data_IF_075393172872
#
_entry.id   IF_075393172872
#
_cell.length_a   1.000
_cell.length_b   1.000
_cell.length_c   1.000
_cell.angle_alpha   90.00
_cell.angle_beta   90.00
_cell.angle_gamma   90.00
#
_symmetry.space_group_name_H-M   'P 1'
#
loop_
_entity.id
_entity.type
_entity.pdbx_description
1 polymer ?
#
# COMPACT_ATOMS: atom_id res chain seq x y z
N UNK A 1 2.93 3.75 -22.21
CA UNK A 1 3.64 2.53 -22.10
C UNK A 1 2.35 1.93 -21.75
N UNK A 2 2.28 1.20 -22.65
CA UNK A 2 1.39 -0.52 -21.60
C UNK A 2 2.29 -1.70 -21.51
N UNK A 3 2.12 -1.45 -19.69
CA UNK A 3 3.27 -2.94 -19.34
C UNK A 3 2.52 -3.71 -19.75
N UNK A 4 2.92 -5.16 -19.78
CA UNK A 4 2.42 -6.13 -19.99
C UNK A 4 1.45 -6.54 -18.81
N UNK A 5 0.34 -7.45 -19.27
CA UNK A 5 0.01 -7.93 -17.93
C UNK A 5 0.06 -9.26 -17.77
N UNK A 6 0.86 -9.39 -16.83
CA UNK A 6 0.95 -10.72 -16.14
C UNK A 6 -0.54 -11.51 -16.53
N UNK A 7 -0.61 -12.03 -16.91
CA UNK A 7 -2.11 -13.54 -17.24
C UNK A 7 -2.43 -14.29 -15.80
N UNK A 8 -0.99 -14.55 -15.20
CA UNK A 8 -1.38 -15.56 -14.28
C UNK A 8 -1.33 -14.31 -12.45
N UNK A 9 -2.06 -14.70 -11.69
CA UNK A 9 -1.96 -13.66 -10.64
C UNK A 9 -0.69 -13.68 -9.28
N UNK A 10 0.44 -13.04 -8.90
CA UNK A 10 1.36 -13.44 -7.95
C UNK A 10 1.21 -13.84 -6.80
N UNK A 11 -0.42 -13.72 -6.26
CA UNK A 11 -0.96 -14.47 -4.97
C UNK A 11 -2.46 -14.49 -4.80
N UNK A 12 -3.28 -15.31 -3.87
CA UNK A 12 -4.60 -15.27 -4.20
C UNK A 12 -5.07 -14.24 -3.40
N UNK A 13 -6.23 -13.30 -3.87
CA UNK A 13 -6.93 -12.54 -3.26
C UNK A 13 -8.00 -12.35 -1.72
N UNK A 14 -7.72 -13.64 -1.75
CA UNK A 14 -9.08 -14.06 -0.82
C UNK A 14 -10.54 -13.49 -0.94
N UNK A 15 -11.03 -12.87 0.27
CA UNK A 15 -12.13 -12.06 0.29
C UNK A 15 -12.39 -10.45 -0.04
N UNK A 16 -12.71 -10.20 -1.00
CA UNK A 16 -13.02 -8.85 -1.07
C UNK A 16 -13.79 -7.84 -0.23
N UNK A 17 -12.87 -6.83 0.59
CA UNK A 17 -13.96 -6.13 1.17
C UNK A 17 -13.29 -4.77 0.72
N UNK A 18 -14.35 -3.59 1.05
CA UNK A 18 -14.82 -2.64 0.01
C UNK A 18 -15.25 -2.00 1.09
N UNK A 19 -14.52 -0.27 1.12
CA UNK A 19 -15.39 0.40 1.75
C UNK A 19 -15.95 1.71 1.48
N UNK A 20 -17.25 1.95 1.92
CA UNK A 20 -18.18 2.60 0.92
C UNK A 20 -17.44 3.60 0.53
N UNK A 21 -16.77 4.79 1.11
CA UNK A 21 -16.04 5.68 0.48
C UNK A 21 -15.07 5.58 -0.60
N UNK A 22 -14.57 4.22 -0.92
CA UNK A 22 -13.57 3.98 -2.17
C UNK A 22 -14.48 3.22 -2.80
N UNK A 23 -15.87 2.86 -3.10
CA UNK A 23 -16.81 2.47 -3.98
C UNK A 23 -17.01 3.82 -4.61
N UNK A 24 -17.60 4.84 -3.76
CA UNK A 24 -17.89 6.40 -4.29
C UNK A 24 -16.97 6.76 -5.28
N UNK A 25 -15.60 7.15 -4.59
CA UNK A 25 -14.38 7.58 -5.20
C UNK A 25 -14.02 6.81 -6.20
N UNK A 26 -13.79 5.53 -6.69
CA UNK A 26 -13.73 5.05 -8.00
C UNK A 26 -15.10 5.06 -8.81
N UNK A 27 -16.29 4.94 -8.59
CA UNK A 27 -17.27 5.61 -9.45
C UNK A 27 -17.58 6.49 -9.60
N UNK A 28 -17.11 7.77 -9.43
CA UNK A 28 -17.29 9.78 -9.63
C UNK A 28 -16.42 9.13 -10.37
N UNK A 29 -14.62 8.58 -10.55
CA UNK A 29 -13.66 8.58 -11.30
C UNK A 29 -13.44 7.18 -12.68
N UNK A 30 -14.63 7.02 -12.72
CA UNK A 30 -15.41 5.66 -13.63
C UNK A 30 -14.60 4.51 -13.74
N UNK A 31 -13.19 4.43 -12.22
CA UNK A 31 -12.37 3.40 -12.40
C UNK A 31 -13.57 1.80 -11.91
N UNK A 32 -13.45 1.31 -12.63
CA UNK A 32 -13.54 -0.43 -11.87
C UNK A 32 -12.95 -0.88 -10.99
N UNK A 33 -13.91 -1.37 -9.59
CA UNK A 33 -13.11 -1.95 -8.59
C UNK A 33 -12.43 -2.97 -8.61
N UNK A 34 -12.47 -4.26 -10.12
CA UNK A 34 -11.90 -5.05 -10.20
C UNK A 34 -10.42 -4.89 -10.95
N UNK A 35 -10.63 -3.23 -11.41
CA UNK A 35 -9.15 -3.09 -12.30
C UNK A 35 -8.49 -3.03 -11.33
N UNK A 36 -8.61 -2.25 -10.13
CA UNK A 36 -7.81 -1.93 -9.21
C UNK A 36 -7.06 -3.03 -8.36
N UNK A 37 -8.08 -4.65 -8.23
CA UNK A 37 -7.78 -5.59 -7.57
C UNK A 37 -6.93 -6.61 -8.70
N UNK A 38 -6.85 -6.01 -9.68
CA UNK A 38 -6.13 -6.79 -10.79
C UNK A 38 -5.05 -6.52 -11.30
N UNK A 39 -4.98 -5.64 -11.14
CA UNK A 39 -3.41 -4.90 -10.66
C UNK A 39 -3.00 -5.34 -9.62
N UNK A 40 -3.33 -5.39 -8.50
CA UNK A 40 -2.79 -5.51 -7.30
C UNK A 40 -2.12 -7.54 -6.82
N UNK A 41 -3.11 -7.68 -7.86
CA UNK A 41 -2.95 -9.61 -8.11
C UNK A 41 -1.76 -9.84 -9.21
N UNK A 42 -1.37 -8.78 -9.82
CA UNK A 42 -0.84 -8.67 -10.70
C UNK A 42 0.74 -7.99 -10.37
N UNK A 43 1.11 -7.74 -9.66
CA UNK A 43 2.53 -7.13 -8.82
C UNK A 43 2.14 -5.52 -9.27
N UNK A 44 1.46 -5.28 -9.77
CA UNK A 44 1.41 -3.58 -9.99
C UNK A 44 0.84 -2.82 -8.95
N UNK A 45 2.21 -2.80 -8.07
CA UNK A 45 2.02 -1.87 -6.96
C UNK A 45 1.42 -0.14 -6.41
N UNK A 46 1.21 0.05 -7.91
CA UNK A 46 0.96 1.70 -7.79
C UNK A 46 2.09 2.97 -7.37
N UNK A 47 1.74 4.11 -6.97
CA UNK A 47 2.50 5.07 -6.90
C UNK A 47 3.06 4.74 -5.10
N UNK A 48 3.07 3.54 -4.73
CA UNK A 48 3.73 3.47 -3.37
C UNK A 48 5.47 3.70 -4.07
N UNK A 49 6.18 3.28 -3.02
CA UNK A 49 8.30 3.61 -3.37
C UNK A 49 8.48 2.39 -3.49
N UNK A 50 9.61 2.57 -4.46
CA UNK A 50 10.36 1.64 -5.18
C UNK A 50 11.10 0.42 -3.89
N UNK A 51 10.86 1.11 -2.95
CA UNK A 51 11.26 0.21 -1.39
C UNK A 51 10.24 -0.29 -1.08
N UNK A 52 8.82 0.04 -0.79
CA UNK A 52 7.45 -0.64 -0.96
C UNK A 52 7.58 -1.83 -2.12
N UNK A 53 7.79 -1.48 -3.00
CA UNK A 53 7.67 -2.28 -4.16
C UNK A 53 8.66 -3.10 -4.02
N UNK A 54 9.63 -3.82 -3.68
CA UNK A 54 10.42 -4.68 -3.40
C UNK A 54 10.13 -5.50 -1.78
N UNK A 55 9.69 -4.44 -0.91
CA UNK A 55 9.06 -4.89 0.39
C UNK A 55 7.94 -5.83 0.08
N UNK A 56 7.14 -5.65 -0.92
CA UNK A 56 5.78 -6.48 -1.57
C UNK A 56 6.31 -7.77 -2.21
N UNK A 57 7.56 -7.46 -2.92
CA UNK A 57 7.84 -8.66 -3.67
C UNK A 57 8.58 -9.54 -2.89
N UNK A 58 9.35 -9.14 -1.81
CA UNK A 58 9.42 -10.08 -0.35
C UNK A 58 8.58 -10.98 0.39
N UNK A 59 7.37 -9.67 0.77
CA UNK A 59 6.00 -10.64 1.17
C UNK A 59 5.57 -11.29 0.56
N UNK A 60 5.12 -12.03 -1.07
CA UNK A 60 4.82 -12.15 -1.45
C UNK A 60 5.42 -13.61 -1.24
N UNK A 61 6.58 -14.14 -0.48
CA UNK A 61 7.43 -15.47 -0.56
C UNK A 61 7.41 -15.56 1.10
N UNK A 62 7.74 -14.54 2.02
CA UNK A 62 7.77 -14.98 3.33
C UNK A 62 6.32 -14.42 3.96
N UNK A 63 5.35 -14.61 3.41
CA UNK A 63 4.20 -14.64 3.77
C UNK A 63 3.36 -13.80 4.77
N UNK A 64 3.98 -11.90 4.28
CA UNK A 64 3.98 -10.49 4.89
C UNK A 64 2.79 -9.75 4.37
N UNK A 65 2.24 -9.38 4.74
CA UNK A 65 1.05 -8.21 4.37
C UNK A 65 1.70 -7.60 3.14
N UNK A 66 0.74 -7.44 2.18
CA UNK A 66 0.63 -6.76 0.56
C UNK A 66 0.20 -4.81 0.30
N UNK A 67 0.79 -4.07 0.08
CA UNK A 67 0.30 -3.06 -0.13
C UNK A 67 -0.09 -2.26 -1.14
N UNK A 68 -0.89 -1.66 -1.96
CA UNK A 68 -0.82 -0.99 -3.04
C UNK A 68 -1.48 0.76 -2.60
N UNK A 69 -1.24 1.52 -3.47
CA UNK A 69 -1.95 2.79 -3.94
C UNK A 69 -1.82 3.40 -5.21
N UNK A 70 -2.85 3.09 -5.73
CA UNK A 70 -3.74 3.60 -6.59
C UNK A 70 -4.20 5.19 -6.95
N UNK A 71 -4.13 5.97 -7.98
CA UNK A 71 -3.66 7.42 -7.77
C UNK A 71 -5.47 7.60 -8.97
N UNK A 72 -6.31 8.12 -8.54
CA UNK A 72 -7.57 8.20 -9.91
C UNK A 72 -7.22 9.40 -10.60
N UNK A 73 -8.17 9.87 -11.36
CA UNK A 73 -8.17 10.92 -11.91
C UNK A 73 -7.81 12.05 -11.89
N UNK A 74 -8.77 12.01 -10.24
CA UNK A 74 -9.38 13.49 -9.33
C UNK A 74 -8.21 13.53 -8.17
N UNK A 75 -6.93 12.30 -8.44
CA UNK A 75 -5.64 12.74 -7.39
C UNK A 75 -6.19 12.15 -6.09
N UNK A 76 -7.60 11.41 -6.39
CA UNK A 76 -8.03 10.25 -5.25
C UNK A 76 -6.93 9.60 -4.74
N UNK A 77 -6.54 8.83 -4.06
CA UNK A 77 -5.72 7.72 -3.55
C UNK A 77 -6.74 6.38 -2.84
N UNK A 78 -6.64 5.14 -3.62
CA UNK A 78 -7.09 4.50 -2.93
C UNK A 78 -5.95 3.47 -2.77
N UNK A 79 -5.99 2.92 -1.60
CA UNK A 79 -5.30 1.89 -0.77
C UNK A 79 -5.75 0.65 -1.17
N UNK A 80 -4.81 -1.06 -1.13
CA UNK A 80 -5.27 -1.80 -1.43
C UNK A 80 -4.88 -2.81 -0.15
N UNK A 81 -4.96 -3.48 0.45
CA UNK A 81 -3.92 -4.10 1.45
C UNK A 81 -4.60 -5.45 1.33
N UNK A 82 -3.69 -6.46 1.10
CA UNK A 82 -4.35 -7.83 1.26
C UNK A 82 -3.36 -8.47 2.36
N UNK A 83 -4.10 -9.26 3.48
CA UNK A 83 -3.91 -9.57 4.48
C UNK A 83 -2.79 -10.90 4.42
N UNK A 84 -1.54 -11.02 5.44
CA UNK A 84 -0.45 -11.76 5.60
C UNK A 84 -1.07 -13.33 5.17
N UNK A 85 -2.57 -13.78 5.39
CA UNK A 85 -2.77 -14.96 5.53
C UNK A 85 -3.49 -15.31 3.96
N UNK A 86 -3.55 -13.52 3.08
CA UNK A 86 -4.30 -13.78 2.20
C UNK A 86 -5.70 -14.21 2.12
N UNK A 87 -6.43 -13.82 3.50
CA UNK A 87 -7.26 -14.36 3.48
C UNK A 87 -8.57 -13.34 2.97
N UNK A 88 -8.23 -12.10 3.28
CA UNK A 88 -8.92 -11.11 2.69
C UNK A 88 -7.89 -10.09 1.80
N UNK A 89 -8.48 -8.64 1.21
CA UNK A 89 -8.07 -7.81 0.76
C UNK A 89 -8.97 -6.62 1.17
N UNK A 90 -8.89 -5.75 1.11
CA UNK A 90 -9.70 -4.89 1.80
C UNK A 90 -9.24 -3.19 1.12
N UNK A 91 -9.93 -2.49 0.27
CA UNK A 91 -9.96 -1.51 -0.15
C UNK A 91 -10.64 -0.27 0.04
N UNK A 92 -9.83 0.63 0.34
CA UNK A 92 -10.03 1.73 1.13
C UNK A 92 -9.66 3.10 0.36
N UNK A 93 -10.62 4.22 0.37
CA UNK A 93 -10.19 5.77 0.49
C UNK A 93 -9.15 5.88 1.16
N UNK A 94 -7.95 6.51 0.79
CA UNK A 94 -6.72 6.80 1.36
C UNK A 94 -7.21 8.43 1.60
N UNK A 95 -7.42 8.98 2.74
CA UNK A 95 -7.36 10.53 3.03
C UNK A 95 -6.65 10.80 2.75
N UNK A 96 -6.46 12.48 2.14
CA UNK A 96 -5.58 13.01 2.03
C UNK A 96 -4.41 13.86 3.15
N UNK A 97 -3.84 13.43 3.48
CA UNK A 97 -2.67 14.48 4.63
C UNK A 97 -2.90 15.96 4.07
N UNK A 98 -3.73 16.29 4.58
CA UNK A 98 -3.45 18.21 4.29
C UNK A 98 -2.27 18.18 4.48
N UNK A 99 -1.40 18.63 4.02
CA UNK A 99 0.03 19.21 4.49
C UNK A 99 -0.47 20.51 5.79
N UNK A 100 -0.43 20.51 6.86
CA UNK A 100 -0.72 21.16 7.52
C UNK A 100 0.23 22.63 6.50
N UNK A 101 -0.40 23.32 6.43
CA UNK A 101 0.24 24.76 6.11
C UNK A 101 1.00 25.67 7.82
N UNK A 102 0.94 25.01 8.56
CA UNK A 102 2.21 24.80 9.29
C UNK A 102 2.94 23.52 9.12
N UNK A 103 4.06 24.18 7.78
CA UNK A 103 5.12 23.97 8.19
C UNK A 103 6.04 24.74 9.38
N UNK A 104 5.87 24.39 10.63
CA UNK A 104 6.29 25.29 11.47
C UNK A 104 7.93 25.16 10.82
N UNK A 105 8.26 26.46 10.67
CA UNK A 105 9.68 26.77 10.64
C UNK A 105 10.08 25.95 11.96
N UNK A 106 11.66 25.39 11.49
CA UNK A 106 12.52 24.03 12.88
C UNK A 106 12.31 24.84 14.11
N UNK A 107 11.20 24.58 14.86
CA UNK A 107 11.65 25.13 16.26
C UNK A 107 12.03 23.81 16.75
N UNK A 108 13.14 24.04 16.82
CA UNK A 108 14.19 23.25 17.94
C UNK A 108 13.18 23.12 19.72
N UNK A 109 12.42 21.55 19.42
CA UNK A 109 11.88 21.38 20.56
C UNK A 109 12.02 20.46 21.07
N UNK A 110 12.27 19.72 21.93
CA UNK A 110 12.03 18.52 22.68
C UNK A 110 10.67 18.24 22.81
N UNK A 111 10.57 17.49 21.91
CA UNK A 111 9.30 16.17 21.70
C UNK A 111 10.32 14.86 22.50
N UNK A 112 9.77 14.94 24.32
CA UNK A 112 9.62 13.41 24.40
C UNK A 112 8.87 12.42 24.01
N UNK A 113 9.52 12.22 22.49
CA UNK A 113 9.12 10.63 21.81
C UNK A 113 9.81 9.36 22.65
N UNK A 114 9.03 8.33 23.00
CA UNK A 114 9.47 7.30 23.83
C UNK A 114 10.70 6.73 22.88
N UNK A 115 11.73 6.98 23.44
CA UNK A 115 12.97 6.47 22.30
C UNK A 115 12.58 4.74 22.43
N UNK A 116 12.15 4.29 21.30
CA UNK A 116 12.28 2.94 21.12
C UNK A 116 13.44 2.38 20.86
N UNK A 117 13.90 1.02 21.54
CA UNK A 117 15.04 0.52 21.84
C UNK A 117 15.22 0.19 20.15
N UNK A 118 16.77 1.12 19.66
CA UNK A 118 17.66 0.49 18.62
C UNK A 118 17.42 -1.25 18.21
N UNK A 119 16.67 -1.80 17.35
CA UNK A 119 16.85 -3.43 17.16
C UNK A 119 18.13 -3.17 16.91
N UNK A 120 19.23 -3.92 17.84
CA UNK A 120 19.90 -3.97 17.07
C UNK A 120 20.25 -5.52 16.29
N UNK A 121 20.43 -5.69 15.48
CA UNK A 121 19.91 -6.31 14.60
C UNK A 121 21.33 -7.22 14.87
N UNK A 122 21.62 -7.99 15.55
CA UNK A 122 23.23 -8.90 15.54
C UNK A 122 22.96 -9.29 14.19
N UNK A 123 24.09 -9.29 13.03
CA UNK A 123 24.41 -10.80 12.13
C UNK A 123 25.16 -11.59 12.84
N UNK A 124 24.38 -12.20 13.60
CA UNK A 124 25.19 -13.90 13.47
C UNK A 124 25.32 -14.46 12.01
N UNK A 125 26.46 -14.30 11.64
CA UNK A 125 27.72 -14.90 10.76
C UNK A 125 27.11 -16.54 10.87
N UNK A 126 26.83 -17.35 10.03
CA UNK A 126 26.96 -18.85 10.01
C UNK A 126 28.15 -18.48 9.01
N UNK A 127 29.46 -19.40 9.48
CA UNK A 127 30.69 -19.83 9.55
C UNK A 127 31.52 -20.19 10.04
#
# INVERSE_FOLDING_TARGET
MFQPTRLKPLFHPGKLLIAPAAIEALRSNSVPVLSVVLRHIAGDWGVVSEDDKRQNDVSIVTGLRLISIYRLPDQTRILVITEWDRSNTTIERLADVVPSSNARASQSATRRYPAWPKAEYSQEGRA
#
